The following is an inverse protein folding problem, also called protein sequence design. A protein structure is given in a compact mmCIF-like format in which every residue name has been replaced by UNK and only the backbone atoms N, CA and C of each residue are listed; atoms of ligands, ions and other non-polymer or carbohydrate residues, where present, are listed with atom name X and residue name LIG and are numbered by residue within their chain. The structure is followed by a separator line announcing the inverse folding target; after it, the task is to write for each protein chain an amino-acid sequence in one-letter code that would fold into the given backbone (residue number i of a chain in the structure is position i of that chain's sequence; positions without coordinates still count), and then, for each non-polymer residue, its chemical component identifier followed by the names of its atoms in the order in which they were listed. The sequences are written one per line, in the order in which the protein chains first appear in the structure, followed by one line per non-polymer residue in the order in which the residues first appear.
data_IF_754162591576
#
_entry.id   IF_754162591576
#
_cell.length_a   1.000
_cell.length_b   1.000
_cell.length_c   1.000
_cell.angle_alpha   90.00
_cell.angle_beta   90.00
_cell.angle_gamma   90.00
#
_symmetry.space_group_name_H-M   'P 1'
#
loop_
_entity.id
_entity.type
_entity.pdbx_description
1 polymer ?
#
# COMPACT_ATOMS: atom_id res chain seq x y z
N UNK A 1 0.96 -10.90 25.83
CA UNK A 1 1.90 -9.73 24.77
C UNK A 1 1.25 -9.72 24.04
N UNK A 2 0.69 -8.78 23.47
CA UNK A 2 -0.26 -8.35 22.44
C UNK A 2 0.87 -8.07 21.53
N UNK A 3 0.70 -8.59 20.03
CA UNK A 3 1.82 -8.72 18.89
C UNK A 3 1.45 -7.75 18.63
N UNK A 4 2.64 -7.02 17.72
CA UNK A 4 2.87 -6.01 16.99
C UNK A 4 1.98 -5.93 15.98
N UNK A 5 1.77 -4.96 14.87
CA UNK A 5 1.14 -4.88 13.85
C UNK A 5 1.41 -5.81 12.87
N UNK A 6 2.57 -5.73 13.07
CA UNK A 6 3.85 -6.01 11.51
C UNK A 6 3.97 -8.02 11.77
N UNK A 7 3.22 -8.25 12.31
CA UNK A 7 3.13 -10.16 12.57
C UNK A 7 1.69 -10.18 11.88
N UNK A 8 1.13 -9.46 11.95
CA UNK A 8 -0.22 -9.77 10.95
C UNK A 8 -0.45 -9.59 9.57
N UNK A 9 -0.67 -10.68 9.24
CA UNK A 9 -0.88 -10.33 7.16
C UNK A 9 -2.30 -9.06 6.88
N UNK A 10 -3.29 -9.34 7.99
CA UNK A 10 -4.26 -8.27 7.51
C UNK A 10 -4.62 -7.65 9.09
N UNK A 11 -4.84 -6.59 8.65
CA UNK A 11 -5.03 -5.25 10.11
C UNK A 11 -6.56 -4.81 9.64
N UNK A 12 -7.67 -4.75 10.79
CA UNK A 12 -9.24 -4.79 10.50
C UNK A 12 -8.70 -3.08 10.94
N UNK A 13 -9.25 -1.87 10.42
CA UNK A 13 -9.36 -0.86 10.47
C UNK A 13 -9.63 -0.22 11.93
N UNK A 14 -10.74 -0.49 12.70
CA UNK A 14 -10.89 -1.32 14.24
C UNK A 14 -10.76 -1.25 15.38
N UNK A 15 -9.28 -2.44 14.46
CA UNK A 15 -8.36 -2.51 15.25
C UNK A 15 -6.92 -1.44 15.45
N UNK A 16 -6.90 -0.85 14.14
CA UNK A 16 -6.35 0.18 14.55
C UNK A 16 -6.29 1.49 15.61
N UNK A 17 -7.79 1.68 14.79
CA UNK A 17 -8.92 2.66 15.63
C UNK A 17 -8.25 2.72 17.29
N UNK A 18 -8.52 1.41 17.33
CA UNK A 18 -8.43 1.07 19.16
C UNK A 18 -7.12 1.16 19.49
N UNK A 19 -6.00 0.51 18.74
CA UNK A 19 -4.28 0.77 19.22
C UNK A 19 -4.04 1.87 18.90
N UNK A 20 -3.79 2.70 17.76
CA UNK A 20 -3.05 3.64 17.54
C UNK A 20 -4.05 5.10 17.97
N UNK A 21 -3.02 5.62 18.53
CA UNK A 21 -2.79 7.11 19.03
C UNK A 21 -2.15 7.62 18.10
N UNK A 22 -2.95 9.56 17.25
CA UNK A 22 -1.89 10.25 16.89
C UNK A 22 -1.37 11.63 18.55
N UNK A 23 -0.12 11.45 17.90
CA UNK A 23 0.83 11.67 19.25
C UNK A 23 1.53 13.36 18.47
N UNK A 24 1.44 13.72 17.48
CA UNK A 24 2.02 14.40 16.72
C UNK A 24 1.42 14.43 15.25
N UNK A 25 0.79 16.13 14.76
CA UNK A 25 0.99 16.60 13.53
C UNK A 25 1.49 16.89 12.89
N UNK A 26 2.22 16.29 11.50
CA UNK A 26 3.13 16.70 11.41
C UNK A 26 2.75 17.70 9.62
N UNK A 27 2.26 17.51 8.81
CA UNK A 27 1.73 17.99 7.43
C UNK A 27 0.52 18.39 7.51
N UNK A 28 -0.36 19.11 7.13
CA UNK A 28 -1.48 18.79 6.49
C UNK A 28 -2.05 19.84 5.55
N UNK A 29 -2.38 19.31 4.22
CA UNK A 29 -2.80 20.06 3.15
C UNK A 29 -4.35 19.56 2.96
N UNK A 30 -4.73 20.26 2.14
CA UNK A 30 -6.28 20.55 1.72
C UNK A 30 -6.99 18.81 1.62
N UNK A 31 -6.36 17.97 1.12
CA UNK A 31 -6.63 16.83 0.93
C UNK A 31 -5.75 15.66 1.41
N UNK A 32 -4.55 16.33 1.86
CA UNK A 32 -4.01 15.16 2.48
C UNK A 32 -3.32 15.40 3.85
N UNK A 33 -3.06 14.81 5.33
CA UNK A 33 -2.71 14.54 5.94
C UNK A 33 -1.66 13.79 6.78
N UNK A 34 -0.48 14.16 7.14
CA UNK A 34 0.43 13.35 7.70
C UNK A 34 0.57 13.37 8.85
N UNK A 35 0.33 12.87 9.83
CA UNK A 35 0.94 13.10 11.29
C UNK A 35 1.74 11.29 11.50
N UNK A 36 2.42 11.77 13.05
CA UNK A 36 2.58 10.90 13.86
C UNK A 36 1.83 9.54 14.67
N UNK A 37 2.04 8.43 14.62
CA UNK A 37 1.10 7.81 15.34
C UNK A 37 1.38 6.77 16.26
N UNK A 38 1.39 6.13 17.32
CA UNK A 38 1.84 5.74 18.04
C UNK A 38 0.77 4.18 18.46
N UNK A 39 1.13 2.81 18.02
CA UNK A 39 0.46 2.08 19.04
C UNK A 39 1.02 2.14 20.36
N UNK A 40 -0.21 2.31 20.83
CA UNK A 40 -0.22 2.28 22.57
C UNK A 40 -0.38 1.05 23.49
N UNK A 41 -0.09 -0.40 22.46
CA UNK A 41 0.26 -1.58 22.76
C UNK A 41 1.42 -1.91 22.86
N UNK A 42 2.11 -1.45 22.06
CA UNK A 42 3.32 -1.99 21.98
C UNK A 42 4.40 -1.43 21.74
N UNK A 43 3.97 0.31 22.22
CA UNK A 43 4.87 1.60 21.47
C UNK A 43 5.71 1.59 19.96
N UNK A 44 5.10 0.83 19.32
CA UNK A 44 5.89 1.59 18.02
C UNK A 44 5.12 2.35 17.18
N UNK A 45 5.96 3.38 16.49
CA UNK A 45 5.35 4.50 15.83
C UNK A 45 5.34 4.33 14.40
N UNK A 46 4.42 5.54 13.89
CA UNK A 46 4.25 4.87 12.27
C UNK A 46 3.61 6.31 12.04
N UNK A 47 4.26 6.92 10.75
CA UNK A 47 3.56 8.45 10.04
C UNK A 47 2.67 7.53 8.88
N UNK A 48 1.48 8.37 9.07
CA UNK A 48 0.34 7.93 9.10
C UNK A 48 0.00 9.07 7.59
N UNK A 49 -0.09 8.61 6.61
CA UNK A 49 -0.36 9.31 5.45
C UNK A 49 -1.84 9.38 4.96
N UNK A 50 -2.96 10.68 4.91
CA UNK A 50 -4.28 9.67 4.57
C UNK A 50 -4.31 11.22 3.09
N UNK A 51 -5.01 10.72 1.94
CA UNK A 51 -5.30 11.31 0.88
C UNK A 51 -6.79 11.42 0.80
N UNK A 52 -7.81 12.20 0.39
CA UNK A 52 -8.85 12.13 0.34
C UNK A 52 -8.81 12.42 -1.45
N UNK A 53 -9.49 11.85 -2.00
CA UNK A 53 -9.56 11.97 -3.76
C UNK A 53 -10.97 11.65 -4.31
N UNK A 54 -11.14 13.00 -4.41
CA UNK A 54 -12.54 12.57 -4.99
C UNK A 54 -13.15 13.03 -6.08
N UNK A 55 -13.64 11.82 -7.43
CA UNK A 55 -13.70 11.30 -8.24
C UNK A 55 -14.71 11.86 -8.92
N UNK A 56 -14.68 13.04 -9.35
CA UNK A 56 -15.60 13.83 -10.68
C UNK A 56 -16.31 13.00 -11.81
N UNK A 57 -15.41 12.21 -12.49
CA UNK A 57 -16.10 11.46 -13.17
C UNK A 57 -17.01 10.34 -12.71
N UNK A 58 -16.98 9.84 -11.31
CA UNK A 58 -17.77 8.70 -11.04
C UNK A 58 -18.76 9.59 -9.69
N UNK A 59 -19.06 10.73 -10.33
CA UNK A 59 -19.89 11.36 -9.68
C UNK A 59 -19.90 12.05 -7.88
N UNK A 60 -18.83 12.34 -8.29
CA UNK A 60 -18.26 12.70 -7.05
C UNK A 60 -18.12 11.68 -5.31
N UNK A 61 -17.95 10.42 -6.22
CA UNK A 61 -17.35 9.99 -4.93
C UNK A 61 -16.03 10.15 -4.56
N UNK A 62 -16.04 9.61 -3.19
CA UNK A 62 -14.95 10.46 -2.63
C UNK A 62 -14.01 9.13 -1.93
N UNK A 63 -12.82 8.78 -2.39
CA UNK A 63 -11.93 7.44 -2.21
C UNK A 63 -11.14 8.05 -1.21
N UNK A 64 -10.81 7.68 0.10
CA UNK A 64 -9.85 7.58 0.91
C UNK A 64 -8.16 6.45 0.92
N UNK A 65 -7.16 6.93 0.93
CA UNK A 65 -5.93 6.26 0.72
C UNK A 65 -5.32 6.25 1.87
N UNK A 66 -5.47 5.54 3.44
CA UNK A 66 -4.33 5.06 4.10
C UNK A 66 -3.66 4.82 4.56
N UNK A 67 -2.64 5.01 4.16
CA UNK A 67 -1.03 4.21 4.51
C UNK A 67 -0.24 5.03 6.10
N UNK A 68 0.10 3.57 6.47
CA UNK A 68 0.89 3.79 7.95
C UNK A 68 2.12 3.32 7.35
N UNK A 69 3.42 3.87 7.43
CA UNK A 69 4.54 3.80 7.63
C UNK A 69 5.34 3.33 8.58
N UNK A 70 5.81 2.33 9.17
CA UNK A 70 6.54 1.80 10.64
C UNK A 70 7.82 2.78 10.72
N UNK A 71 8.19 3.49 11.99
CA UNK A 71 8.72 4.44 11.99
C UNK A 71 9.76 3.37 13.03
N UNK A 72 11.66 3.39 13.07
CA UNK A 72 12.34 3.40 14.22
C UNK A 72 12.25 4.18 15.14
N UNK A 73 12.72 3.70 16.60
CA UNK A 73 12.30 4.77 17.74
C UNK A 73 13.57 5.80 17.33
N UNK A 74 14.76 5.41 16.96
CA UNK A 74 15.64 6.44 17.00
C UNK A 74 15.50 7.25 15.63
N UNK A 75 14.34 7.30 14.68
CA UNK A 75 14.12 8.46 13.33
C UNK A 75 12.82 8.78 13.81
N UNK A 76 11.65 8.44 14.73
CA UNK A 76 11.00 9.40 15.30
C UNK A 76 11.63 11.05 15.86
N UNK A 77 12.71 10.87 16.61
CA UNK A 77 13.21 12.13 17.06
C UNK A 77 13.57 13.57 16.19
N UNK A 78 14.04 12.15 14.86
CA UNK A 78 14.33 13.35 13.70
C UNK A 78 13.14 13.97 13.04
N UNK A 79 11.98 13.36 13.07
CA UNK A 79 11.15 13.54 12.05
C UNK A 79 10.03 14.48 12.75
N UNK A 80 10.33 14.33 14.51
CA UNK A 80 9.82 15.54 15.25
C UNK A 80 9.99 16.77 15.29
N UNK A 81 11.58 16.87 15.07
CA UNK A 81 12.35 18.24 14.66
C UNK A 81 12.52 18.27 13.01
N UNK A 82 11.84 17.59 12.23
CA UNK A 82 12.08 18.05 10.84
C UNK A 82 13.48 18.02 10.21
N UNK A 83 14.13 17.18 10.64
CA UNK A 83 15.55 16.92 10.36
C UNK A 83 15.37 15.39 9.39
N UNK A 84 14.08 14.91 9.11
CA UNK A 84 14.18 13.50 8.74
C UNK A 84 12.76 14.01 7.56
N UNK A 85 13.14 14.06 6.25
CA UNK A 85 11.58 13.66 5.62
C UNK A 85 10.95 12.39 5.37
N UNK A 86 9.78 12.53 5.35
CA UNK A 86 8.82 11.44 5.15
C UNK A 86 7.73 11.63 4.39
N UNK A 87 8.12 11.76 3.38
CA UNK A 87 7.07 12.56 2.76
C UNK A 87 6.71 11.15 1.24
N UNK A 88 5.53 11.17 1.22
CA UNK A 88 5.16 10.03 0.22
C UNK A 88 4.77 10.50 -1.15
N UNK A 89 5.42 9.56 -2.21
CA UNK A 89 6.06 8.14 -2.06
C UNK A 89 7.71 8.25 -2.05
N UNK A 90 8.17 9.58 -1.96
CA UNK A 90 9.89 9.45 -2.43
C UNK A 90 10.80 8.53 -0.79
N UNK A 91 10.55 8.86 0.19
CA UNK A 91 10.36 8.13 1.74
C UNK A 91 9.99 7.05 1.64
N UNK A 92 8.95 6.38 1.55
CA UNK A 92 8.32 5.83 1.65
C UNK A 92 8.69 3.73 0.75
N UNK A 93 10.09 3.54 0.94
CA UNK A 93 11.14 2.64 0.73
C UNK A 93 10.79 1.40 1.30
N UNK A 94 10.34 1.23 2.61
CA UNK A 94 10.62 0.64 3.20
C UNK A 94 9.08 -0.30 3.51
N UNK A 95 8.91 -1.62 3.44
CA UNK A 95 7.44 -2.06 3.93
C UNK A 95 6.55 -1.48 4.76
N UNK A 96 5.14 -0.71 4.12
CA UNK A 96 4.34 0.06 4.51
C UNK A 96 2.82 -0.80 4.60
N UNK A 97 1.50 -0.17 5.85
CA UNK A 97 0.70 -1.16 5.29
C UNK A 97 -0.59 0.18 5.00
N UNK A 98 -1.13 -0.53 3.95
CA UNK A 98 -2.23 0.51 3.48
C UNK A 98 -3.43 0.07 3.12
N UNK A 99 -4.14 1.14 3.62
CA UNK A 99 -5.99 -0.09 3.62
C UNK A 99 -6.76 1.52 3.33
N UNK A 100 -8.27 1.27 3.79
CA UNK A 100 -8.97 2.41 3.79
C UNK A 100 -10.01 2.45 5.26
N UNK A 101 -10.93 3.51 5.43
CA UNK A 101 -11.88 3.31 6.28
C UNK A 101 -13.04 2.31 6.06
N UNK A 102 -13.03 1.57 4.82
CA UNK A 102 -13.73 0.74 4.35
C UNK A 102 -13.10 -0.84 3.96
N UNK A 103 -12.20 -0.52 3.77
CA UNK A 103 -11.11 -1.91 3.56
C UNK A 103 -10.25 -2.26 4.40
N UNK A 104 -9.95 -3.64 4.34
CA UNK A 104 -8.65 -4.08 5.43
C UNK A 104 -7.50 -3.62 5.31
N UNK A 105 -6.55 -3.27 5.86
CA UNK A 105 -4.77 -2.71 5.50
C UNK A 105 -3.94 -4.09 5.52
N UNK A 106 -3.45 -3.87 4.91
CA UNK A 106 -1.98 -5.11 4.10
C UNK A 106 -1.09 -4.63 3.83
N UNK A 107 -0.37 -5.24 4.60
CA UNK A 107 1.45 -4.64 4.35
C UNK A 107 1.61 -4.96 2.47
N UNK A 108 2.36 -3.86 2.50
CA UNK A 108 2.98 -3.56 0.59
C UNK A 108 4.11 -3.33 0.63
N UNK A 109 5.29 -4.18 0.02
CA UNK A 109 6.61 -4.03 -0.27
C UNK A 109 6.39 -3.13 -0.90
N UNK A 110 7.24 -1.76 -1.34
CA UNK A 110 7.54 -1.04 -2.66
C UNK A 110 8.87 -1.66 -3.26
N UNK A 111 9.65 -2.07 -2.89
CA UNK A 111 11.00 -2.09 -3.04
C UNK A 111 10.98 -2.92 -4.89
N UNK A 112 9.95 -3.79 -4.82
CA UNK A 112 10.03 -4.56 -5.96
C UNK A 112 9.13 -3.10 -7.18
N UNK A 113 8.59 -1.84 -6.87
CA UNK A 113 8.41 -1.17 -7.47
C UNK A 113 9.70 -0.80 -8.64
N UNK A 114 10.63 -1.58 -9.10
CA UNK A 114 12.01 -1.30 -9.88
C UNK A 114 10.98 -0.31 -11.04
N UNK A 115 11.92 0.58 -11.05
CA UNK A 115 11.78 1.49 -12.28
C UNK A 115 12.15 0.75 -13.92
N UNK A 116 11.92 -0.21 -13.99
CA UNK A 116 12.30 -0.84 -15.25
C UNK A 116 11.12 -0.73 -16.15
N UNK A 117 11.42 -0.08 -17.07
CA UNK A 117 10.77 -0.12 -18.15
C UNK A 117 10.17 -0.94 -19.08
N UNK A 118 10.86 -2.59 -18.83
CA UNK A 118 10.26 -3.53 -18.88
C UNK A 118 9.14 -3.94 -18.34
N UNK A 119 8.42 -3.53 -17.40
CA UNK A 119 7.65 -4.11 -16.41
C UNK A 119 6.57 -3.38 -17.14
N UNK A 120 6.25 -2.26 -17.87
CA UNK A 120 5.33 -1.77 -18.31
C UNK A 120 5.04 -2.45 -19.31
N UNK A 121 5.63 -2.94 -20.59
CA UNK A 121 6.27 -3.66 -21.60
C UNK A 121 5.30 -4.83 -21.19
N UNK A 122 5.78 -5.75 -20.15
CA UNK A 122 5.44 -7.10 -19.59
C UNK A 122 3.72 -7.10 -19.15
N UNK A 123 3.49 -5.71 -18.52
CA UNK A 123 1.93 -5.61 -18.07
C UNK A 123 1.32 -5.06 -19.11
N UNK A 124 1.54 -4.93 -19.94
CA UNK A 124 1.11 -4.42 -21.39
C UNK A 124 0.51 -5.68 -22.15
N UNK A 125 1.52 -6.65 -22.31
CA UNK A 125 1.45 -7.79 -22.91
C UNK A 125 0.58 -8.96 -22.06
N UNK A 126 0.88 -8.82 -20.76
CA UNK A 126 -0.09 -9.78 -20.19
C UNK A 126 -1.98 -9.19 -20.09
N UNK A 127 -1.80 -7.61 -20.41
CA UNK A 127 -3.42 -7.00 -20.78
C UNK A 127 -3.99 -7.56 -21.54
N UNK A 128 -2.60 -7.51 -22.95
CA UNK A 128 -3.22 -8.15 -24.10
C UNK A 128 -3.69 -9.51 -23.91
N UNK A 129 -2.84 -10.29 -23.21
CA UNK A 129 -3.08 -11.79 -23.11
C UNK A 129 -4.77 -12.04 -22.91
N UNK A 130 -5.29 -10.90 -21.66
CA UNK A 130 -6.43 -11.30 -20.82
C UNK A 130 -7.34 -11.07 -21.76
N UNK A 131 -7.10 -9.69 -22.58
CA UNK A 131 -8.23 -9.24 -23.83
C UNK A 131 -8.40 -10.16 -25.03
N UNK A 132 -7.60 -11.06 -24.78
CA UNK A 132 -7.86 -11.91 -25.90
C UNK A 132 -8.14 -13.08 -25.25
N UNK A 133 -8.10 -13.55 -24.45
CA UNK A 133 -8.73 -14.61 -23.71
C UNK A 133 -10.36 -14.54 -23.49
N UNK A 134 -10.69 -13.18 -22.70
CA UNK A 134 -12.32 -12.95 -22.39
C UNK A 134 -12.54 -12.66 -23.89
N UNK A 135 -12.38 -12.32 -24.86
CA UNK A 135 -12.65 -12.58 -26.63
C UNK A 135 -12.97 -13.70 -26.82
N UNK A 136 -11.77 -14.69 -26.32
CA UNK A 136 -12.25 -16.21 -26.80
C UNK A 136 -13.79 -16.61 -26.21
N UNK A 137 -13.86 -16.32 -25.02
CA UNK A 137 -15.00 -16.69 -24.07
C UNK A 137 -14.55 -18.46 -23.55
N UNK A 138 -13.56 -18.81 -23.71
CA UNK A 138 -13.34 -20.09 -23.42
C UNK A 138 -13.05 -20.12 -21.94
N UNK A 139 -13.50 -20.16 -21.16
CA UNK A 139 -13.29 -20.11 -19.79
C UNK A 139 -13.43 -21.76 -19.03
N UNK A 140 -13.16 -22.37 -19.82
CA UNK A 140 -12.29 -24.06 -18.97
C UNK A 140 -11.53 -23.86 -18.67
N UNK A 141 -11.26 -24.81 -17.54
CA UNK A 141 -10.48 -25.23 -16.08
C UNK A 141 -8.86 -25.02 -17.45
N UNK A 142 -8.67 -26.03 -18.12
CA UNK A 142 -7.38 -26.08 -18.99
C UNK A 142 -7.10 -25.21 -20.03
N UNK A 143 -7.90 -23.69 -20.48
CA UNK A 143 -7.53 -23.28 -21.00
C UNK A 143 -7.31 -21.96 -20.11
N UNK A 144 -7.52 -21.81 -18.59
CA UNK A 144 -7.35 -21.00 -17.64
C UNK A 144 -6.12 -21.16 -17.13
N UNK A 145 -5.92 -22.30 -17.08
CA UNK A 145 -4.45 -23.10 -16.65
C UNK A 145 -3.08 -22.67 -17.34
N UNK A 146 -3.29 -22.88 -18.56
CA UNK A 146 -2.72 -22.62 -19.50
C UNK A 146 -2.37 -21.17 -19.67
N UNK A 147 -3.41 -19.87 -19.49
CA UNK A 147 -3.34 -18.88 -19.65
C UNK A 147 -2.22 -18.32 -17.98
N UNK A 148 -2.26 -18.87 -16.69
CA UNK A 148 -1.90 -18.67 -15.64
C UNK A 148 -0.47 -18.78 -15.50
N UNK A 149 -0.22 -20.41 -15.97
CA UNK A 149 1.26 -21.24 -16.53
C UNK A 149 2.11 -20.03 -17.28
N UNK A 150 1.85 -19.68 -18.61
CA UNK A 150 2.24 -18.43 -19.26
C UNK A 150 2.55 -17.07 -18.61
N UNK A 151 1.40 -16.53 -17.89
CA UNK A 151 1.97 -15.67 -17.47
C UNK A 151 3.01 -15.16 -16.12
N UNK A 152 2.90 -16.53 -15.39
CA UNK A 152 4.04 -17.35 -14.46
C UNK A 152 5.11 -17.36 -15.42
N UNK A 153 5.18 -17.98 -16.58
CA UNK A 153 6.63 -18.32 -16.84
C UNK A 153 7.24 -17.13 -18.05
N UNK A 154 6.16 -15.92 -17.87
CA UNK A 154 6.65 -14.55 -18.50
C UNK A 154 7.09 -13.60 -17.39
N UNK A 155 6.86 -13.52 -16.13
CA UNK A 155 7.00 -13.31 -14.80
C UNK A 155 8.49 -13.97 -13.83
N UNK A 156 8.47 -14.99 -14.18
CA UNK A 156 9.74 -16.29 -13.76
C UNK A 156 10.80 -15.65 -14.43
N UNK A 157 10.73 -15.24 -15.39
CA UNK A 157 12.31 -14.85 -16.33
C UNK A 157 13.39 -14.21 -15.84
N UNK A 158 13.24 -13.74 -14.63
CA UNK A 158 14.26 -12.40 -13.40
C UNK A 158 14.93 -13.80 -13.10
N UNK A 159 16.17 -14.93 -13.80
CA UNK A 159 17.19 -15.09 -12.79
C UNK A 159 18.65 -14.13 -13.87
#
# INVERSE_FOLDING_TARGET
MDASLKNLQIVLHEELEKRLEEVRHLRKEENEHYALWKDTVTGEHYVRYVQHHLNLMEGGIEEVFDHLLPVDTDDVLAIVLDEQDYTYPERWTKTYLRGSDKDAYVWFDPSGLSEDLNDDTKGKEISEMLDVFKQEKKFDDESIRKLLSQIDDMLDDKE
#
